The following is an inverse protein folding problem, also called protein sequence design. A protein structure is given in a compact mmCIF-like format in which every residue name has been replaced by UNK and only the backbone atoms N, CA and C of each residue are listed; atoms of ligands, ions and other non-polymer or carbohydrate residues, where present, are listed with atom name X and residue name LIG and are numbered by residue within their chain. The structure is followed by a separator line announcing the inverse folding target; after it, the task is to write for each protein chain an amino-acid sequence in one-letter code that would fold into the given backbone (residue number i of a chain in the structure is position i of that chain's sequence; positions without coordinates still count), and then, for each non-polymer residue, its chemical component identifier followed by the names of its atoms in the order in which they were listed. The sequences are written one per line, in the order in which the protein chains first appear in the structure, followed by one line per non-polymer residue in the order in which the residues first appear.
data_IF_197205267123
#
_entry.id   IF_197205267123
#
_cell.length_a   1.000
_cell.length_b   1.000
_cell.length_c   1.000
_cell.angle_alpha   90.00
_cell.angle_beta   90.00
_cell.angle_gamma   90.00
#
_symmetry.space_group_name_H-M   'P 1'
#
loop_
_entity.id
_entity.type
_entity.pdbx_description
1 polymer ?
#
# COMPACT_ATOMS: atom_id res chain seq x y z
N UNK A 1 50.27 -46.09 -18.02
CA UNK A 1 49.74 -44.29 -18.46
C UNK A 1 50.59 -43.62 -17.36
N UNK A 2 51.69 -43.17 -18.18
CA UNK A 2 52.19 -41.75 -17.03
C UNK A 2 51.63 -41.04 -17.70
N UNK A 3 50.34 -40.58 -16.83
CA UNK A 3 49.84 -39.10 -16.96
C UNK A 3 50.95 -38.15 -16.77
N UNK A 4 51.59 -37.29 -17.86
CA UNK A 4 52.41 -36.39 -17.46
C UNK A 4 51.47 -35.35 -16.67
N UNK A 5 51.83 -35.20 -15.52
CA UNK A 5 51.17 -33.73 -14.22
C UNK A 5 52.28 -32.93 -14.40
N UNK A 6 51.56 -32.64 -15.36
CA UNK A 6 52.14 -30.75 -15.47
C UNK A 6 51.24 -30.03 -15.07
N UNK A 7 51.49 -28.55 -14.83
CA UNK A 7 50.72 -27.76 -14.42
C UNK A 7 49.04 -27.38 -15.35
N UNK A 8 49.56 -27.53 -16.34
CA UNK A 8 48.38 -27.70 -17.31
C UNK A 8 47.03 -28.47 -17.29
N UNK A 9 47.67 -29.82 -17.21
CA UNK A 9 46.58 -30.98 -16.97
C UNK A 9 46.06 -30.51 -15.59
N UNK A 10 46.85 -30.38 -14.81
CA UNK A 10 46.32 -30.01 -13.34
C UNK A 10 45.23 -29.11 -13.41
N UNK A 11 45.55 -27.94 -13.65
CA UNK A 11 44.24 -26.81 -14.28
C UNK A 11 43.21 -27.02 -14.98
N UNK A 12 43.18 -28.58 -16.19
CA UNK A 12 42.27 -28.23 -16.61
C UNK A 12 41.31 -29.67 -16.00
N UNK A 13 41.97 -30.70 -14.78
CA UNK A 13 41.47 -31.39 -14.24
C UNK A 13 40.58 -30.80 -13.51
N UNK A 14 40.84 -29.73 -12.75
CA UNK A 14 39.78 -28.30 -11.87
C UNK A 14 39.07 -27.89 -12.94
N UNK A 15 39.37 -27.56 -13.85
CA UNK A 15 38.05 -27.26 -14.86
C UNK A 15 36.63 -27.86 -14.98
N UNK A 16 37.20 -29.63 -15.40
CA UNK A 16 36.54 -30.26 -15.32
C UNK A 16 35.88 -30.80 -13.99
N UNK A 17 35.73 -30.01 -12.94
CA UNK A 17 35.17 -30.44 -11.38
C UNK A 17 35.94 -31.35 -10.91
N UNK A 18 36.86 -32.20 -11.70
CA UNK A 18 37.17 -32.72 -10.51
C UNK A 18 37.89 -32.60 -9.00
N UNK A 19 37.96 -33.64 -8.28
CA UNK A 19 38.30 -33.29 -6.59
C UNK A 19 39.76 -33.59 -6.80
N UNK A 20 39.86 -32.38 -5.82
CA UNK A 20 41.63 -32.14 -5.61
C UNK A 20 41.82 -33.05 -4.95
N UNK A 21 41.57 -33.54 -4.09
CA UNK A 21 41.79 -34.93 -3.24
C UNK A 21 42.29 -36.08 -3.87
N UNK A 22 42.18 -35.99 -5.37
CA UNK A 22 42.97 -36.65 -6.27
C UNK A 22 44.04 -37.43 -6.54
N UNK A 23 44.85 -38.22 -6.53
CA UNK A 23 46.45 -38.52 -6.68
C UNK A 23 46.82 -37.55 -7.73
N UNK A 24 45.76 -36.66 -8.96
CA UNK A 24 46.66 -36.32 -10.09
C UNK A 24 47.39 -35.37 -9.48
N UNK A 25 46.88 -34.65 -8.12
CA UNK A 25 47.30 -33.27 -7.33
C UNK A 25 48.26 -33.42 -6.28
N UNK A 26 49.07 -34.30 -6.40
CA UNK A 26 49.79 -34.62 -5.40
C UNK A 26 51.25 -33.90 -5.39
N UNK A 27 51.83 -33.69 -7.07
CA UNK A 27 52.53 -32.89 -6.86
C UNK A 27 52.37 -31.15 -7.10
N UNK A 28 50.99 -30.73 -6.82
CA UNK A 28 50.61 -29.72 -7.17
C UNK A 28 49.60 -29.29 -6.02
N UNK A 29 50.09 -29.73 -4.75
CA UNK A 29 49.36 -29.39 -3.24
C UNK A 29 49.81 -27.99 -2.78
N UNK A 30 50.73 -27.35 -3.51
CA UNK A 30 50.97 -26.38 -2.74
C UNK A 30 51.43 -25.41 -3.65
N UNK A 31 50.98 -25.53 -4.85
CA UNK A 31 51.43 -24.69 -6.47
C UNK A 31 49.88 -23.58 -6.42
N UNK A 32 50.75 -22.43 -5.67
CA UNK A 32 49.83 -21.13 -5.81
C UNK A 32 48.71 -21.06 -6.93
N UNK A 33 48.72 -21.07 -7.88
CA UNK A 33 47.54 -21.28 -9.49
C UNK A 33 46.97 -21.94 -8.94
N UNK A 34 47.43 -23.64 -8.98
CA UNK A 34 46.12 -24.46 -8.92
C UNK A 34 45.39 -24.44 -7.52
N UNK A 35 46.43 -24.18 -5.99
CA UNK A 35 45.22 -24.12 -5.15
C UNK A 35 44.12 -22.45 -5.63
N UNK A 36 44.50 -21.94 -6.25
CA UNK A 36 43.45 -20.59 -6.56
C UNK A 36 42.47 -21.36 -7.48
N UNK A 37 42.71 -21.73 -8.60
CA UNK A 37 42.30 -22.48 -9.29
C UNK A 37 41.16 -23.61 -8.74
N UNK A 38 41.79 -24.27 -7.40
CA UNK A 38 40.72 -25.54 -6.50
C UNK A 38 39.94 -24.47 -6.11
N UNK A 39 40.10 -23.48 -5.35
CA UNK A 39 39.04 -22.23 -4.07
C UNK A 39 38.12 -22.21 -5.47
N UNK A 40 38.32 -21.57 -6.66
CA UNK A 40 37.35 -21.31 -7.90
C UNK A 40 36.52 -22.03 -7.70
N UNK A 41 36.96 -23.68 -8.12
CA UNK A 41 35.94 -24.56 -8.08
C UNK A 41 35.45 -25.40 -6.67
N UNK A 42 35.09 -24.11 -5.44
CA UNK A 42 34.67 -24.60 -4.29
C UNK A 42 35.43 -25.63 -3.46
N UNK A 43 36.69 -25.82 -3.69
CA UNK A 43 37.67 -27.07 -3.43
C UNK A 43 38.08 -26.78 -2.11
N UNK A 44 37.77 -25.47 -1.32
CA UNK A 44 38.26 -24.97 0.06
C UNK A 44 38.81 -25.84 0.86
N UNK A 45 37.63 -26.55 1.09
CA UNK A 45 37.66 -27.76 1.99
C UNK A 45 38.84 -28.96 2.05
N UNK A 46 39.41 -29.23 0.60
CA UNK A 46 40.34 -29.88 0.34
C UNK A 46 41.81 -29.57 -0.23
N UNK A 47 42.14 -28.15 0.94
CA UNK A 47 43.22 -27.19 0.18
C UNK A 47 44.30 -27.95 1.32
N UNK A 48 45.40 -27.68 0.99
CA UNK A 48 46.29 -28.22 2.48
C UNK A 48 46.21 -26.86 3.47
N UNK A 49 45.94 -27.55 4.68
CA UNK A 49 46.37 -26.43 5.74
C UNK A 49 47.27 -25.08 5.63
N UNK A 50 48.35 -25.41 5.46
CA UNK A 50 49.13 -24.23 5.13
C UNK A 50 48.72 -23.41 4.39
N UNK A 51 47.23 -23.25 3.38
CA UNK A 51 46.98 -22.05 3.24
C UNK A 51 45.86 -21.82 3.62
N UNK A 52 45.10 -22.20 5.14
CA UNK A 52 43.90 -21.09 5.76
C UNK A 52 43.58 -20.37 5.90
N UNK A 53 45.19 -19.78 6.28
CA UNK A 53 45.31 -18.34 6.68
C UNK A 53 45.34 -17.46 5.63
N UNK A 54 45.55 -17.71 4.37
CA UNK A 54 45.65 -17.07 2.91
C UNK A 54 43.91 -16.05 2.98
N UNK A 55 44.20 -14.71 3.05
CA UNK A 55 42.94 -13.65 3.27
C UNK A 55 42.85 -13.89 2.00
N UNK A 56 43.45 -13.74 0.69
CA UNK A 56 43.48 -13.46 -0.83
C UNK A 56 42.31 -14.34 -1.11
N UNK A 57 43.01 -15.68 -0.89
CA UNK A 57 42.00 -17.43 -1.27
C UNK A 57 40.71 -16.88 -0.77
N UNK A 58 40.92 -16.82 0.50
CA UNK A 58 39.32 -16.94 1.60
C UNK A 58 38.54 -15.71 0.96
N UNK A 59 38.89 -14.67 -0.02
CA UNK A 59 38.10 -13.42 0.06
C UNK A 59 37.52 -14.17 -1.44
N UNK A 60 38.28 -14.48 -2.16
CA UNK A 60 38.01 -15.27 -3.57
C UNK A 60 36.86 -16.40 -3.13
N UNK A 61 37.09 -17.37 -2.20
CA UNK A 61 36.02 -18.15 -2.13
C UNK A 61 34.54 -17.66 -1.57
N UNK A 62 34.52 -17.17 -0.36
CA UNK A 62 33.47 -16.10 0.35
C UNK A 62 32.16 -15.62 -0.94
N UNK A 63 33.04 -15.16 -1.95
CA UNK A 63 32.43 -14.17 -2.89
C UNK A 63 31.95 -15.06 -3.64
N UNK A 64 32.01 -16.83 -4.04
CA UNK A 64 31.03 -17.83 -4.66
C UNK A 64 29.95 -18.81 -3.81
N UNK A 65 31.26 -19.14 -2.79
CA UNK A 65 30.37 -19.95 -1.90
C UNK A 65 30.26 -19.46 -0.82
N UNK A 66 28.82 -19.53 -0.10
CA UNK A 66 28.81 -19.13 1.29
C UNK A 66 29.39 -19.84 2.37
N UNK A 67 29.07 -21.25 2.15
CA UNK A 67 29.83 -22.60 2.90
C UNK A 67 31.10 -22.67 2.85
N UNK A 68 31.88 -21.88 1.87
CA UNK A 68 33.56 -21.62 2.09
C UNK A 68 33.84 -20.77 3.87
N UNK A 69 33.50 -19.90 4.00
CA UNK A 69 33.70 -19.50 6.08
C UNK A 69 33.77 -20.58 6.56
N UNK A 70 33.22 -21.47 6.84
CA UNK A 70 33.46 -22.67 7.87
C UNK A 70 34.76 -23.07 7.77
N UNK A 71 35.05 -23.10 7.00
CA UNK A 71 36.21 -24.29 6.66
C UNK A 71 37.95 -23.14 6.65
N UNK A 72 37.37 -21.87 6.86
CA UNK A 72 38.70 -20.87 7.24
C UNK A 72 39.15 -20.63 8.32
N UNK A 73 40.75 -20.33 8.79
CA UNK A 73 41.15 -20.49 9.65
C UNK A 73 40.05 -19.74 10.65
N UNK A 74 40.33 -19.76 12.10
CA UNK A 74 39.92 -18.26 13.32
C UNK A 74 40.17 -17.40 12.85
N UNK A 75 41.23 -17.29 12.42
CA UNK A 75 42.30 -15.73 12.29
C UNK A 75 41.94 -15.42 11.07
N UNK A 76 41.34 -15.64 10.18
CA UNK A 76 40.27 -15.47 9.02
C UNK A 76 39.08 -15.47 8.94
N UNK A 77 38.53 -16.01 9.79
CA UNK A 77 37.43 -15.90 10.11
C UNK A 77 36.93 -14.72 10.85
N UNK A 78 37.90 -14.34 11.59
CA UNK A 78 38.52 -12.51 12.61
C UNK A 78 38.46 -11.57 11.41
N UNK A 79 38.79 -11.73 10.47
CA UNK A 79 39.20 -10.58 9.23
C UNK A 79 37.68 -9.87 8.78
N UNK A 80 38.23 -8.65 9.20
CA UNK A 80 36.93 -7.38 8.59
C UNK A 80 36.48 -7.47 7.78
N UNK A 81 36.85 -7.93 6.44
CA UNK A 81 36.97 -7.71 4.85
C UNK A 81 36.46 -9.49 4.89
N UNK A 82 36.98 -10.19 5.34
CA UNK A 82 36.51 -11.46 4.84
C UNK A 82 34.92 -11.93 5.60
N UNK A 83 34.53 -10.67 6.90
CA UNK A 83 33.57 -11.13 7.42
C UNK A 83 32.63 -10.08 6.73
N UNK A 84 32.77 -8.91 5.95
CA UNK A 84 32.06 -8.07 4.99
C UNK A 84 31.77 -8.96 4.15
N UNK A 85 32.47 -9.38 3.48
CA UNK A 85 32.47 -10.40 2.09
C UNK A 85 31.48 -11.77 2.17
N UNK A 86 31.83 -12.15 3.44
CA UNK A 86 30.94 -13.44 4.02
C UNK A 86 29.22 -12.69 4.15
N UNK A 87 29.04 -11.51 4.68
CA UNK A 87 28.05 -11.42 5.16
C UNK A 87 27.60 -11.17 3.50
N UNK A 88 27.81 -9.71 2.54
CA UNK A 88 27.38 -9.83 1.64
C UNK A 88 27.19 -10.58 0.59
N UNK A 89 27.71 -12.35 0.83
CA UNK A 89 27.29 -13.68 0.54
C UNK A 89 26.21 -14.47 1.04
N UNK A 90 25.58 -13.51 1.84
CA UNK A 90 24.90 -14.57 2.65
C UNK A 90 24.94 -15.22 3.17
N UNK A 91 26.38 -15.84 4.08
CA UNK A 91 26.70 -16.60 5.02
C UNK A 91 26.18 -16.00 6.02
N UNK A 92 26.02 -17.43 6.72
CA UNK A 92 25.12 -17.45 8.01
C UNK A 92 26.49 -16.62 9.10
N UNK A 93 26.82 -15.89 9.52
CA UNK A 93 27.54 -15.30 10.72
C UNK A 93 27.09 -15.20 12.15
N UNK A 94 27.23 -15.37 13.10
CA UNK A 94 26.71 -15.37 13.91
C UNK A 94 27.15 -14.09 14.89
N UNK A 95 26.02 -13.26 15.55
CA UNK A 95 26.53 -11.97 15.89
C UNK A 95 27.37 -11.82 17.03
N UNK A 96 27.68 -12.87 17.54
CA UNK A 96 29.22 -12.69 18.31
C UNK A 96 30.76 -12.15 17.92
N UNK A 97 30.69 -12.59 15.53
CA UNK A 97 31.98 -12.30 15.49
C UNK A 97 31.59 -11.16 14.21
N UNK A 98 30.22 -9.97 14.99
CA UNK A 98 30.05 -8.52 14.44
C UNK A 98 31.05 -7.37 15.63
N UNK A 99 31.71 -7.09 14.83
CA UNK A 99 32.11 -5.51 15.52
C UNK A 99 30.98 -4.70 15.09
N UNK A 100 30.11 -4.38 16.50
CA UNK A 100 28.79 -3.37 16.03
C UNK A 100 29.31 -1.55 16.34
N UNK A 101 31.00 -1.54 16.13
CA UNK A 101 31.63 -0.07 16.01
C UNK A 101 31.89 -0.14 14.54
N UNK A 102 32.04 -1.23 13.66
CA UNK A 102 32.25 -0.86 12.08
C UNK A 102 30.57 -0.88 11.36
N UNK A 103 30.37 0.39 11.29
CA UNK A 103 29.14 0.25 9.98
C UNK A 103 28.93 0.15 8.96
N UNK A 104 29.95 -0.29 8.50
CA UNK A 104 29.93 -0.92 6.81
C UNK A 104 29.84 -2.48 7.17
N UNK A 105 30.21 -3.20 8.42
CA UNK A 105 29.77 -4.37 9.17
C UNK A 105 27.96 -4.76 9.40
N UNK A 106 28.08 -3.35 10.10
CA UNK A 106 26.43 -3.56 10.36
C UNK A 106 25.29 -3.67 9.33
N UNK A 107 26.13 -2.32 8.46
CA UNK A 107 25.42 -2.21 7.76
C UNK A 107 25.12 -4.09 6.73
N UNK A 108 26.20 -4.19 6.36
CA UNK A 108 26.36 -5.81 5.78
C UNK A 108 25.35 -6.89 6.81
N UNK A 109 25.70 -6.87 7.67
CA UNK A 109 25.06 -7.87 8.76
C UNK A 109 23.44 -7.88 8.39
N UNK A 110 23.17 -6.79 8.75
CA UNK A 110 21.19 -6.44 8.84
C UNK A 110 20.56 -6.60 7.22
N UNK A 111 21.81 -6.17 6.45
CA UNK A 111 21.24 -6.73 4.94
C UNK A 111 21.33 -8.00 4.83
N UNK A 112 21.76 -8.80 5.35
CA UNK A 112 21.96 -10.46 5.06
C UNK A 112 20.40 -11.01 5.81
N UNK A 113 19.96 -11.86 4.62
CA UNK A 113 18.38 -12.71 5.38
C UNK A 113 18.50 -13.73 6.65
N UNK A 114 19.90 -13.62 6.78
CA UNK A 114 20.09 -14.72 7.99
C UNK A 114 19.99 -14.05 9.50
N UNK A 115 20.16 -12.32 8.86
CA UNK A 115 20.59 -11.39 10.79
C UNK A 115 18.86 -11.24 11.21
N UNK A 116 18.53 -11.03 12.22
CA UNK A 116 17.86 -10.35 13.56
C UNK A 116 18.21 -9.08 13.89
N UNK A 117 17.11 -8.17 13.87
CA UNK A 117 17.31 -7.03 14.46
C UNK A 117 17.43 -7.24 16.13
N UNK A 118 16.73 -7.91 16.49
CA UNK A 118 16.64 -8.72 18.38
C UNK A 118 18.73 -9.30 18.22
N UNK A 119 19.71 -9.15 17.39
CA UNK A 119 20.70 -9.73 17.66
C UNK A 119 21.45 -8.75 17.62
N UNK A 120 21.16 -7.34 17.47
CA UNK A 120 21.76 -6.19 17.42
C UNK A 120 21.35 -5.34 18.83
N UNK A 121 22.79 -4.94 19.03
CA UNK A 121 22.66 -4.02 20.85
C UNK A 121 22.19 -3.12 20.93
N UNK A 122 21.73 -3.00 21.95
CA UNK A 122 20.34 -1.51 23.02
C UNK A 122 21.10 -0.45 22.15
N UNK A 123 22.09 0.00 22.64
CA UNK A 123 22.77 0.89 21.83
C UNK A 123 22.39 1.61 20.35
N UNK A 124 22.47 0.21 19.58
CA UNK A 124 22.04 0.44 18.30
C UNK A 124 20.49 0.85 17.79
N UNK A 125 19.32 -0.31 18.21
CA UNK A 125 18.06 -0.10 18.73
C UNK A 125 17.55 1.04 19.16
N UNK A 126 18.09 1.49 20.20
CA UNK A 126 17.43 2.61 20.89
C UNK A 126 18.03 4.21 20.27
N UNK A 127 19.09 3.85 19.20
CA UNK A 127 19.34 5.25 18.29
C UNK A 127 18.19 5.07 17.26
N UNK A 128 17.17 5.96 16.78
CA UNK A 128 16.47 6.14 16.37
C UNK A 128 17.45 5.91 15.00
N UNK A 129 18.03 7.08 14.73
CA UNK A 129 19.05 7.33 13.29
C UNK A 129 19.59 6.58 12.91
N UNK A 130 20.18 5.53 13.56
CA UNK A 130 21.27 4.28 13.31
C UNK A 130 20.11 3.47 12.84
N UNK A 131 19.26 2.89 13.48
CA UNK A 131 17.91 2.13 12.70
C UNK A 131 17.51 2.69 11.51
N UNK A 132 16.81 4.07 11.31
CA UNK A 132 16.39 4.62 9.85
C UNK A 132 17.68 4.49 8.67
N UNK A 133 19.00 4.60 9.02
CA UNK A 133 19.72 4.23 7.96
C UNK A 133 19.95 2.75 7.63
N UNK A 134 20.06 2.01 8.36
CA UNK A 134 19.92 0.81 8.34
C UNK A 134 19.14 -0.01 7.49
N UNK A 135 17.71 0.81 7.94
CA UNK A 135 16.16 0.22 7.19
C UNK A 135 16.42 0.99 5.90
N UNK A 136 17.01 1.98 5.31
CA UNK A 136 16.44 3.00 4.90
C UNK A 136 16.77 2.54 2.83
N UNK A 137 17.68 1.38 3.05
CA UNK A 137 17.74 0.94 1.63
C UNK A 137 17.30 -0.84 1.53
N UNK A 138 16.46 -0.65 2.67
CA UNK A 138 15.44 -2.15 2.72
C UNK A 138 14.13 -2.00 3.56
N UNK A 139 12.83 -1.84 2.38
CA UNK A 139 12.00 -1.34 3.19
C UNK A 139 11.25 -2.87 4.02
N UNK A 140 11.91 -4.23 3.46
CA UNK A 140 11.25 -5.46 4.93
C UNK A 140 12.06 -5.41 5.91
N UNK A 141 13.30 -4.86 6.10
CA UNK A 141 13.77 -5.02 7.08
C UNK A 141 12.97 -4.05 8.69
N UNK A 142 11.88 -3.32 7.84
CA UNK A 142 11.19 -3.18 9.02
C UNK A 142 10.16 -3.84 9.53
N UNK A 143 9.95 -4.59 9.30
CA UNK A 143 9.04 -5.61 9.26
C UNK A 143 9.32 -6.77 10.78
N UNK A 144 11.01 -6.75 10.61
CA UNK A 144 11.88 -7.59 11.15
C UNK A 144 12.54 -6.38 12.57
N UNK A 145 12.44 -4.95 12.62
CA UNK A 145 12.18 -4.06 13.50
C UNK A 145 11.83 -4.62 15.30
N UNK A 146 12.31 -4.91 16.35
CA UNK A 146 11.84 -5.17 17.75
C UNK A 146 10.65 -4.48 18.24
N UNK A 147 9.77 -4.65 18.50
CA UNK A 147 8.52 -4.11 18.64
C UNK A 147 8.65 -3.00 19.94
N UNK A 148 9.71 -2.95 20.75
CA UNK A 148 10.10 -2.01 21.69
C UNK A 148 10.41 -0.58 20.97
N UNK A 149 10.81 -0.77 19.68
CA UNK A 149 11.32 0.21 18.79
C UNK A 149 10.24 0.86 18.16
N UNK A 150 9.49 0.10 17.57
CA UNK A 150 8.13 0.44 17.01
C UNK A 150 7.07 0.86 17.57
N UNK A 151 7.33 1.01 18.89
CA UNK A 151 6.28 1.50 19.66
C UNK A 151 6.88 2.68 20.48
N UNK A 152 8.39 2.83 20.11
CA UNK A 152 8.62 4.58 20.65
C UNK A 152 8.26 5.82 19.33
N UNK A 153 7.74 6.34 19.92
CA UNK A 153 7.29 7.54 19.66
C UNK A 153 8.38 8.26 18.49
N UNK A 154 9.26 8.93 19.17
CA UNK A 154 10.46 9.15 18.73
C UNK A 154 11.07 8.78 17.26
N UNK A 155 11.47 7.38 17.62
CA UNK A 155 11.47 6.54 16.57
C UNK A 155 10.81 6.33 15.22
N UNK A 156 9.16 6.39 15.90
CA UNK A 156 8.35 6.13 14.87
C UNK A 156 8.38 7.81 14.11
N UNK A 157 8.13 8.33 14.55
CA UNK A 157 8.30 10.18 13.69
C UNK A 157 9.70 9.71 13.04
N UNK A 158 10.68 9.23 13.31
CA UNK A 158 11.94 9.63 12.46
C UNK A 158 11.41 9.00 11.17
N UNK A 159 11.10 7.55 11.16
CA UNK A 159 10.73 6.36 10.39
C UNK A 159 9.76 7.08 9.30
N UNK A 160 8.65 7.52 9.94
CA UNK A 160 7.57 8.52 8.68
C UNK A 160 7.68 9.73 7.96
N UNK A 161 9.10 10.42 8.70
CA UNK A 161 9.51 11.33 8.01
C UNK A 161 10.29 11.08 7.05
N UNK A 162 11.36 9.79 6.88
CA UNK A 162 11.72 9.22 5.85
C UNK A 162 10.75 8.37 5.05
N UNK A 163 9.76 7.94 5.27
CA UNK A 163 8.76 7.08 4.38
C UNK A 163 7.75 7.06 5.55
N UNK A 164 6.25 7.88 4.81
CA UNK A 164 4.96 7.67 5.52
C UNK A 164 4.27 6.24 5.79
N UNK A 165 4.74 5.62 4.79
CA UNK A 165 4.47 3.90 4.73
C UNK A 165 4.84 3.22 5.92
N UNK A 166 6.04 3.89 6.77
CA UNK A 166 5.80 2.84 7.51
C UNK A 166 5.28 3.12 9.34
N UNK A 167 4.18 3.80 9.15
CA UNK A 167 3.50 3.53 10.12
C UNK A 167 2.75 2.33 10.45
N UNK A 168 2.48 1.47 9.01
CA UNK A 168 1.73 0.62 9.10
C UNK A 168 2.71 -0.59 9.99
N UNK A 169 3.70 -0.28 10.42
CA UNK A 169 4.38 -1.38 11.53
C UNK A 169 4.13 -0.83 12.94
N UNK A 170 4.13 0.79 12.75
CA UNK A 170 3.55 1.56 14.50
C UNK A 170 3.41 0.60 15.16
N UNK A 171 2.98 0.43 16.56
CA UNK A 171 2.61 -0.24 17.63
C UNK A 171 0.89 0.10 17.51
N UNK A 172 0.22 -0.85 18.43
CA UNK A 172 -0.96 -0.68 17.88
C UNK A 172 -1.55 0.48 19.55
N UNK A 173 -0.32 0.81 20.36
CA UNK A 173 -0.37 2.28 21.01
C UNK A 173 -0.46 3.27 20.23
N UNK A 174 0.40 3.24 19.46
CA UNK A 174 0.90 4.59 18.47
C UNK A 174 -0.38 4.62 17.64
N UNK A 175 -0.76 3.74 17.18
CA UNK A 175 -1.93 3.83 15.55
C UNK A 175 -2.96 4.04 16.93
N UNK A 176 -3.15 4.03 17.69
CA UNK A 176 -4.71 4.50 18.83
C UNK A 176 -4.37 5.62 19.09
N UNK A 177 -2.93 6.62 19.10
CA UNK A 177 -2.61 7.62 19.74
C UNK A 177 -2.65 8.80 18.93
N UNK A 178 -4.46 9.49 19.68
CA UNK A 178 -4.62 10.69 18.88
C UNK A 178 -3.56 12.07 18.55
N UNK A 179 -3.03 11.96 19.67
CA UNK A 179 -1.78 13.29 19.86
C UNK A 179 -0.64 12.91 18.64
N UNK A 180 -0.82 11.54 18.73
CA UNK A 180 0.40 10.81 17.16
C UNK A 180 -0.19 11.38 16.07
N UNK A 181 -1.20 10.61 15.61
CA UNK A 181 -1.42 10.40 14.40
C UNK A 181 -2.02 11.92 13.99
N UNK A 182 -2.41 12.48 14.16
CA UNK A 182 -3.15 13.13 14.03
C UNK A 182 -2.38 14.68 13.03
N UNK A 183 -1.13 14.97 13.61
CA UNK A 183 -0.73 15.38 12.66
C UNK A 183 0.20 15.16 11.35
N UNK A 184 -0.28 14.02 11.06
CA UNK A 184 0.17 12.87 9.98
C UNK A 184 -1.09 12.74 8.97
N UNK A 185 -2.03 12.45 9.54
CA UNK A 185 -3.14 11.80 8.89
C UNK A 185 -3.98 12.94 8.07
N UNK A 186 -3.76 14.30 8.65
CA UNK A 186 -4.05 15.22 8.30
C UNK A 186 -3.09 15.50 6.44
N UNK A 187 -2.07 15.73 6.95
CA UNK A 187 -0.69 15.65 5.59
C UNK A 187 -0.93 14.62 4.38
N UNK A 188 -1.66 13.20 5.03
CA UNK A 188 -1.49 12.18 4.51
C UNK A 188 -2.88 11.33 4.71
N UNK A 189 -3.41 11.58 4.34
CA UNK A 189 -4.93 11.26 4.29
C UNK A 189 -4.91 9.44 4.04
N UNK A 190 -4.12 8.68 3.08
CA UNK A 190 -4.31 7.70 3.33
C UNK A 190 -3.59 6.75 4.69
N UNK A 191 -2.90 7.45 5.32
CA UNK A 191 -2.62 6.83 6.69
C UNK A 191 -4.26 6.27 7.86
N UNK A 192 -5.34 6.78 7.28
CA UNK A 192 -6.57 6.24 7.63
C UNK A 192 -6.15 4.76 7.53
N UNK A 193 -5.72 4.02 6.87
CA UNK A 193 -6.36 2.32 6.30
C UNK A 193 -5.02 1.66 7.81
N UNK A 194 -4.12 2.44 8.06
CA UNK A 194 -3.16 1.65 9.00
C UNK A 194 -3.63 2.15 10.34
N UNK A 195 -4.26 3.31 10.66
CA UNK A 195 -4.83 3.26 11.97
C UNK A 195 -5.42 2.18 12.53
N UNK A 196 -5.29 2.50 14.11
CA UNK A 196 -5.75 1.44 15.16
C UNK A 196 -7.27 1.36 14.96
N UNK A 197 -7.56 -0.29 15.47
CA UNK A 197 -9.18 -0.41 15.14
C UNK A 197 -10.39 0.58 16.31
N UNK A 198 -9.85 1.18 17.03
CA UNK A 198 -10.13 2.19 17.93
C UNK A 198 -10.94 3.64 17.58
N UNK A 199 -9.52 3.96 16.93
CA UNK A 199 -9.13 5.53 16.02
C UNK A 199 -9.87 5.01 14.86
N UNK A 200 -10.01 4.19 14.35
CA UNK A 200 -10.82 3.71 12.76
C UNK A 200 -12.34 3.65 12.96
N UNK A 201 -12.75 3.63 14.21
CA UNK A 201 -14.15 3.28 14.54
C UNK A 201 -14.80 4.58 15.67
N UNK A 202 -13.54 5.51 16.00
CA UNK A 202 -13.93 6.49 16.82
C UNK A 202 -14.73 7.56 15.94
N UNK A 203 -16.08 7.80 16.37
CA UNK A 203 -16.87 8.86 15.52
C UNK A 203 -16.24 10.57 15.59
N UNK A 204 -15.71 10.94 16.86
CA UNK A 204 -15.52 12.44 16.82
C UNK A 204 -14.19 12.53 16.13
N UNK A 205 -12.86 11.17 16.24
CA UNK A 205 -11.42 11.35 15.52
C UNK A 205 -11.73 11.35 14.29
N UNK A 206 -13.03 10.56 13.99
CA UNK A 206 -12.89 11.24 12.00
C UNK A 206 -13.76 12.54 11.30
N UNK A 207 -14.96 12.48 12.15
CA UNK A 207 -15.37 13.96 12.31
C UNK A 207 -14.31 14.89 12.15
N UNK A 208 -13.49 14.85 12.86
CA UNK A 208 -12.41 16.13 13.37
C UNK A 208 -11.15 16.14 12.28
N UNK A 209 -10.96 14.71 11.59
CA UNK A 209 -10.66 14.57 10.34
C UNK A 209 -11.09 15.78 8.72
N UNK A 210 -12.32 15.17 9.23
CA UNK A 210 -12.90 15.32 8.00
C UNK A 210 -13.64 16.92 8.03
N UNK A 211 -13.71 18.08 9.69
CA UNK A 211 -13.52 18.86 9.29
C UNK A 211 -12.50 19.82 9.25
N UNK A 212 -11.27 19.17 9.16
CA UNK A 212 -9.92 20.13 8.39
C UNK A 212 -9.83 20.40 7.29
N UNK A 213 -10.36 18.84 6.42
CA UNK A 213 -10.24 18.63 5.06
C UNK A 213 -11.08 17.52 4.86
N UNK A 214 -12.12 18.22 4.19
CA UNK A 214 -13.54 17.06 3.28
C UNK A 214 -12.54 16.10 2.36
N UNK A 215 -11.49 16.32 1.94
CA UNK A 215 -11.14 15.77 0.78
C UNK A 215 -10.54 14.58 1.32
N UNK A 216 -10.86 14.40 2.67
CA UNK A 216 -9.64 13.15 3.26
C UNK A 216 -10.77 12.06 3.19
N UNK A 217 -12.15 12.71 3.00
CA UNK A 217 -13.22 10.87 2.73
C UNK A 217 -12.94 10.46 1.52
N UNK A 218 -12.53 11.62 0.31
CA UNK A 218 -12.48 10.20 -0.67
C UNK A 218 -10.98 9.26 -0.26
N UNK A 219 -10.45 9.24 0.65
CA UNK A 219 -9.60 8.39 1.34
C UNK A 219 -10.06 7.49 2.14
N UNK A 220 -10.85 7.69 2.71
CA UNK A 220 -11.77 6.58 3.54
C UNK A 220 -11.76 5.51 3.28
N UNK A 221 -11.79 4.23 3.85
CA UNK A 221 -12.44 2.71 3.49
C UNK A 221 -13.26 2.58 3.50
N UNK A 222 -14.14 1.81 2.33
CA UNK A 222 -15.76 1.80 2.04
C UNK A 222 -16.81 1.48 3.27
N UNK A 223 -15.85 0.58 4.08
CA UNK A 223 -16.96 0.34 4.99
C UNK A 223 -16.75 1.70 6.20
N UNK A 224 -15.91 3.12 6.16
CA UNK A 224 -16.13 3.79 6.88
C UNK A 224 -17.32 5.38 5.96
N UNK A 225 -17.02 5.06 4.20
CA UNK A 225 -17.60 6.25 3.50
C UNK A 225 -19.05 5.19 3.31
N UNK A 226 -19.34 4.46 4.20
CA UNK A 226 -21.23 4.01 4.24
C UNK A 226 -22.03 4.09 5.27
N UNK A 227 -20.83 4.80 6.29
CA UNK A 227 -21.53 5.66 7.67
C UNK A 227 -22.01 6.68 7.55
N UNK A 228 -23.61 6.63 7.12
CA UNK A 228 -24.33 7.83 6.78
C UNK A 228 -23.83 8.83 7.65
N UNK A 229 -23.24 9.36 8.69
CA UNK A 229 -22.91 10.11 9.94
C UNK A 229 -21.53 10.63 9.43
N UNK A 230 -20.93 9.76 8.71
CA UNK A 230 -19.87 10.59 8.12
C UNK A 230 -20.04 11.79 6.52
N UNK A 231 -21.02 10.64 5.82
CA UNK A 231 -21.11 11.76 4.68
C UNK A 231 -22.47 12.85 4.72
N UNK A 232 -22.82 12.36 6.10
CA UNK A 232 -23.13 14.17 5.96
C UNK A 232 -22.58 15.28 6.37
N UNK A 233 -21.26 15.17 6.92
CA UNK A 233 -19.95 15.88 7.10
C UNK A 233 -19.79 16.58 5.77
N UNK A 234 -19.41 15.75 4.90
CA UNK A 234 -18.83 16.02 3.38
C UNK A 234 -20.13 16.30 2.78
N UNK A 235 -21.18 16.38 2.94
CA UNK A 235 -22.61 16.29 1.88
C UNK A 235 -22.47 17.64 1.43
N UNK A 236 -21.82 18.51 2.37
CA UNK A 236 -21.83 20.32 1.61
C UNK A 236 -20.72 20.61 0.54
N UNK A 237 -19.98 19.66 0.43
CA UNK A 237 -18.63 19.08 -0.66
C UNK A 237 -18.73 18.72 -2.11
N UNK A 238 -19.29 19.40 -2.30
CA UNK A 238 -19.27 18.41 -3.95
C UNK A 238 -18.26 17.78 -4.58
N UNK A 239 -16.90 18.33 -4.14
CA UNK A 239 -15.83 17.06 -4.65
C UNK A 239 -15.86 15.59 -4.13
N UNK A 240 -16.58 15.44 -2.22
CA UNK A 240 -16.64 14.47 -2.00
C UNK A 240 -17.86 13.65 -2.67
N UNK A 241 -18.41 13.73 -3.25
CA UNK A 241 -20.07 13.40 -3.58
C UNK A 241 -20.06 12.10 -4.58
N UNK A 242 -18.97 11.82 -4.84
CA UNK A 242 -18.34 11.11 -5.93
C UNK A 242 -17.73 9.65 -4.97
N UNK A 243 -17.41 9.74 -3.96
CA UNK A 243 -16.80 9.37 -3.06
C UNK A 243 -18.44 8.43 -1.88
N UNK A 244 -18.84 9.38 -2.32
CA UNK A 244 -20.11 8.65 -1.26
C UNK A 244 -21.07 7.45 -1.80
N UNK A 245 -20.87 5.82 -1.48
CA UNK A 245 -21.68 4.72 -1.70
C UNK A 245 -22.86 5.54 -2.01
N UNK A 246 -23.68 4.02 -3.01
CA UNK A 246 -24.96 4.47 -3.40
C UNK A 246 -25.90 4.11 -2.53
N UNK A 247 -25.32 2.63 -1.55
CA UNK A 247 -25.93 1.90 -0.69
C UNK A 247 -26.84 3.16 0.45
N UNK A 248 -25.90 4.14 0.92
CA UNK A 248 -26.41 5.53 1.94
C UNK A 248 -27.52 6.32 0.76
N UNK A 249 -27.50 6.19 -0.26
CA UNK A 249 -28.12 7.36 -1.17
C UNK A 249 -29.69 6.97 -0.61
N UNK A 250 -29.79 5.86 -0.42
CA UNK A 250 -31.51 6.28 0.43
C UNK A 250 -31.81 6.95 1.25
N UNK A 251 -30.81 7.85 2.29
CA UNK A 251 -31.32 9.00 2.90
C UNK A 251 -31.67 10.34 2.42
N UNK A 252 -32.84 10.74 2.55
CA UNK A 252 -33.17 11.87 1.56
C UNK A 252 -32.57 13.19 2.32
N UNK A 253 -32.13 13.20 3.47
CA UNK A 253 -31.76 14.25 4.29
C UNK A 253 -30.09 14.49 3.67
N UNK A 254 -29.49 13.40 3.88
CA UNK A 254 -28.33 13.11 3.29
C UNK A 254 -28.30 13.82 1.51
N UNK A 255 -29.23 13.30 0.99
CA UNK A 255 -29.16 13.83 -0.39
C UNK A 255 -29.40 15.01 -0.87
N UNK A 256 -30.63 15.76 0.20
CA UNK A 256 -30.71 17.32 0.37
C UNK A 256 -29.86 18.01 0.43
N UNK A 257 -28.81 17.48 1.12
CA UNK A 257 -27.65 18.00 1.16
C UNK A 257 -26.77 18.27 0.43
N UNK A 258 -26.74 17.52 -0.23
CA UNK A 258 -25.77 16.76 -1.45
C UNK A 258 -26.18 17.77 -2.86
N UNK A 259 -27.45 17.95 -3.37
CA UNK A 259 -27.97 18.44 -4.04
C UNK A 259 -28.05 19.91 -3.64
N UNK A 260 -28.18 20.26 -2.49
CA UNK A 260 -28.55 22.05 -2.14
C UNK A 260 -27.07 22.42 -2.94
N UNK A 261 -25.86 21.61 -2.84
CA UNK A 261 -24.60 22.00 -2.51
C UNK A 261 -23.51 21.32 -3.79
N UNK A 262 -24.40 20.79 -4.57
CA UNK A 262 -23.78 20.10 -6.46
C UNK A 262 -23.60 21.32 -7.42
N UNK A 263 -22.79 21.27 -7.80
CA UNK A 263 -22.86 22.06 -9.09
C UNK A 263 -23.94 21.48 -9.67
N UNK A 264 -24.30 22.36 -11.28
CA UNK A 264 -25.35 21.68 -12.16
C UNK A 264 -24.85 20.31 -12.79
N UNK A 265 -23.54 20.73 -13.28
CA UNK A 265 -22.65 19.31 -14.11
C UNK A 265 -22.82 18.31 -13.59
N UNK A 266 -22.88 17.90 -11.94
CA UNK A 266 -22.43 16.63 -11.62
C UNK A 266 -24.04 16.63 -11.22
N UNK A 267 -24.71 17.19 -10.92
CA UNK A 267 -26.12 16.47 -10.55
C UNK A 267 -26.76 15.77 -11.48
N UNK A 268 -26.39 15.37 -12.41
CA UNK A 268 -26.76 14.30 -13.20
C UNK A 268 -25.83 12.91 -13.28
N UNK A 269 -24.81 12.86 -12.72
CA UNK A 269 -23.75 12.28 -12.20
C UNK A 269 -24.42 11.49 -10.40
N UNK A 270 -24.76 12.50 -10.24
CA UNK A 270 -25.57 11.86 -8.79
C UNK A 270 -27.52 11.24 -9.18
N UNK A 271 -28.05 11.68 -10.05
CA UNK A 271 -28.85 11.34 -10.41
C UNK A 271 -29.06 9.82 -10.85
N UNK A 272 -28.20 9.29 -11.70
CA UNK A 272 -27.90 8.12 -11.89
C UNK A 272 -27.32 7.02 -10.89
N UNK A 273 -26.60 7.52 -10.09
CA UNK A 273 -26.55 6.42 -8.77
C UNK A 273 -27.53 6.66 -7.71
N UNK A 274 -28.60 7.03 -7.76
CA UNK A 274 -29.78 7.11 -6.86
C UNK A 274 -30.89 6.06 -7.10
N UNK A 275 -31.07 5.64 -6.31
CA UNK A 275 -32.31 4.95 -6.21
C UNK A 275 -33.18 4.85 -7.31
N UNK A 276 -34.12 4.11 -8.07
CA UNK A 276 -35.15 4.39 -9.11
C UNK A 276 -36.09 5.17 -7.77
N UNK A 277 -36.75 4.66 -7.00
CA UNK A 277 -37.98 4.81 -5.97
C UNK A 277 -37.47 6.64 -5.19
N UNK A 278 -36.48 7.13 -5.60
CA UNK A 278 -36.05 8.48 -4.50
C UNK A 278 -37.23 9.98 -5.42
N UNK A 279 -37.92 10.08 -4.60
CA UNK A 279 -38.74 11.28 -4.89
C UNK A 279 -37.68 12.24 -5.03
N UNK A 280 -36.50 12.28 -4.85
CA UNK A 280 -35.41 13.11 -5.20
C UNK A 280 -34.75 13.06 -6.35
N UNK A 281 -35.03 12.41 -7.28
CA UNK A 281 -34.59 12.55 -8.88
C UNK A 281 -35.86 13.57 -9.47
N UNK A 282 -36.88 13.54 -8.87
CA UNK A 282 -37.65 14.82 -9.01
C UNK A 282 -36.74 16.22 -8.84
N UNK A 283 -36.41 16.35 -7.65
CA UNK A 283 -35.38 17.74 -7.42
C UNK A 283 -34.18 18.08 -8.21
N UNK A 284 -33.56 17.17 -8.58
CA UNK A 284 -32.82 16.87 -9.33
C UNK A 284 -33.20 17.89 -10.58
N UNK A 285 -33.78 16.95 -11.32
CA UNK A 285 -34.21 17.30 -12.41
C UNK A 285 -35.02 18.62 -12.50
N UNK A 286 -35.64 19.04 -11.13
CA UNK A 286 -36.09 20.81 -11.05
C UNK A 286 -34.53 21.70 -11.57
N UNK A 287 -33.70 21.30 -10.46
CA UNK A 287 -32.61 22.02 -10.21
C UNK A 287 -31.75 22.65 -11.53
N UNK A 288 -31.45 21.36 -12.26
CA UNK A 288 -30.94 20.90 -13.52
C UNK A 288 -32.36 21.63 -14.97
N UNK A 289 -33.11 21.46 -14.55
CA UNK A 289 -34.34 22.13 -15.80
C UNK A 289 -34.91 23.43 -15.50
N UNK A 290 -34.83 23.90 -14.34
CA UNK A 290 -35.74 25.35 -14.08
C UNK A 290 -35.28 26.08 -14.25
N UNK A 291 -33.99 26.05 -13.61
CA UNK A 291 -32.53 27.57 -13.54
C UNK A 291 -32.37 27.60 -14.89
N UNK A 292 -32.63 27.56 -16.11
CA UNK A 292 -32.39 27.68 -17.65
C UNK A 292 -33.39 28.10 -18.37
N UNK A 293 -33.64 29.70 -18.01
CA UNK A 293 -33.92 30.44 -19.42
C UNK A 293 -32.57 30.67 -20.18
N UNK A 294 -31.65 29.52 -20.33
CA UNK A 294 -30.74 29.49 -21.03
C UNK A 294 -30.56 28.33 -21.41
N UNK A 295 -30.80 27.65 -22.92
CA UNK A 295 -30.88 26.28 -23.44
C UNK A 295 -30.03 25.51 -23.19
N UNK A 296 -30.13 24.57 -22.86
CA UNK A 296 -29.36 23.38 -22.36
C UNK A 296 -30.22 22.19 -23.86
N UNK A 297 -29.36 22.02 -24.80
CA UNK A 297 -29.23 21.16 -26.06
C UNK A 297 -29.77 19.71 -25.27
N UNK A 298 -30.73 19.21 -25.55
CA UNK A 298 -30.99 17.64 -25.22
C UNK A 298 -30.00 16.87 -25.47
N UNK A 299 -29.10 17.27 -26.86
CA UNK A 299 -28.16 16.62 -27.14
C UNK A 299 -26.85 15.71 -26.66
N UNK A 300 -26.65 16.58 -25.29
CA UNK A 300 -25.86 16.09 -24.31
C UNK A 300 -25.90 15.03 -23.25
N UNK A 301 -27.51 14.78 -23.78
CA UNK A 301 -27.76 13.78 -22.44
C UNK A 301 -27.58 12.26 -23.30
N UNK A 302 -26.80 11.22 -22.12
CA UNK A 302 -26.85 10.22 -23.53
C UNK A 302 -28.10 9.38 -23.30
N UNK A 303 -28.45 8.60 -24.29
CA UNK A 303 -30.01 7.46 -24.77
C UNK A 303 -30.02 6.83 -23.84
N UNK A 304 -29.36 6.11 -23.00
CA UNK A 304 -29.69 5.39 -22.04
C UNK A 304 -30.24 5.88 -21.07
N UNK A 305 -29.81 6.94 -20.39
CA UNK A 305 -30.15 7.95 -19.49
C UNK A 305 -31.45 8.29 -19.61
N UNK A 306 -31.91 9.39 -21.03
CA UNK A 306 -33.57 9.27 -21.60
C UNK A 306 -34.31 7.61 -21.30
N UNK A 307 -33.75 6.87 -22.01
CA UNK A 307 -34.38 5.36 -21.71
C UNK A 307 -34.73 5.34 -19.95
N UNK A 308 -34.00 5.02 -19.14
CA UNK A 308 -33.89 4.78 -17.86
C UNK A 308 -34.65 5.94 -17.23
N UNK A 309 -35.12 6.98 -17.39
CA UNK A 309 -36.11 7.97 -16.92
C UNK A 309 -37.30 8.04 -17.58
N UNK A 310 -37.42 6.70 -18.27
CA UNK A 310 -38.84 6.44 -18.47
C UNK A 310 -39.29 7.25 -20.03
N UNK A 311 -38.32 7.81 -20.76
CA UNK A 311 -38.46 8.30 -21.89
C UNK A 311 -38.91 7.05 -23.23
N UNK A 312 -39.66 6.41 -23.18
CA UNK A 312 -40.39 5.20 -23.94
C UNK A 312 -40.87 5.84 -24.75
N UNK A 313 -40.53 6.67 -25.90
CA UNK A 313 -41.20 6.91 -27.22
C UNK A 313 -40.37 7.13 -28.52
N UNK A 314 -41.09 6.47 -29.59
CA UNK A 314 -40.90 5.99 -30.84
C UNK A 314 -40.11 7.68 -31.49
N UNK A 315 -40.29 8.57 -31.24
CA UNK A 315 -40.46 9.58 -31.98
C UNK A 315 -39.56 10.72 -31.59
N UNK A 316 -38.38 10.67 -30.88
CA UNK A 316 -37.69 11.53 -30.12
C UNK A 316 -36.23 11.61 -31.68
N UNK A 317 -35.74 11.14 -32.11
CA UNK A 317 -35.15 11.17 -32.91
C UNK A 317 -35.37 12.41 -34.25
N UNK A 318 -36.96 12.62 -34.19
CA UNK A 318 -37.15 13.40 -34.95
C UNK A 318 -37.69 14.94 -34.84
N UNK A 319 -37.28 15.31 -33.29
CA UNK A 319 -37.76 16.53 -32.47
C UNK A 319 -37.12 17.29 -32.59
N UNK A 320 -36.78 18.81 -32.54
CA UNK A 320 -36.34 19.87 -32.64
C UNK A 320 -35.77 20.08 -31.80
N UNK A 321 -34.61 20.17 -30.82
CA UNK A 321 -33.62 20.27 -29.75
C UNK A 321 -34.06 21.51 -28.99
N UNK A 322 -35.01 21.98 -28.53
CA UNK A 322 -35.97 22.90 -27.63
C UNK A 322 -36.35 22.60 -26.14
N UNK A 323 -35.84 22.91 -25.74
CA UNK A 323 -35.90 22.45 -23.82
C UNK A 323 -37.24 22.69 -23.16
N UNK A 324 -38.12 22.58 -24.02
CA UNK A 324 -39.62 23.02 -23.93
C UNK A 324 -40.39 21.58 -23.39
N UNK A 325 -39.82 20.57 -24.17
CA UNK A 325 -40.31 18.76 -23.66
C UNK A 325 -40.06 18.78 -21.77
N UNK A 326 -39.01 19.21 -21.61
CA UNK A 326 -38.33 18.62 -19.86
C UNK A 326 -39.43 19.59 -19.25
N UNK A 327 -40.28 20.20 -19.74
CA UNK A 327 -40.36 21.76 -18.61
C UNK A 327 -42.11 20.65 -18.63
N UNK A 328 -42.59 20.34 -19.97
CA UNK A 328 -44.09 19.49 -20.25
C UNK A 328 -43.87 18.35 -19.64
N UNK A 329 -43.26 17.59 -19.10
CA UNK A 329 -42.72 16.27 -18.56
C UNK A 329 -42.64 16.61 -16.88
N UNK A 330 -42.07 17.84 -16.51
CA UNK A 330 -42.21 18.02 -14.87
C UNK A 330 -43.64 18.76 -14.45
N UNK A 331 -44.43 19.15 -15.91
CA UNK A 331 -45.32 19.76 -15.74
C UNK A 331 -46.71 18.41 -15.64
N UNK A 332 -46.33 17.52 -16.24
CA UNK A 332 -47.10 16.49 -16.29
C UNK A 332 -47.15 15.19 -14.66
N UNK A 333 -45.29 15.52 -14.33
CA UNK A 333 -45.40 14.49 -13.28
C UNK A 333 -46.05 15.20 -12.30
N UNK A 334 -45.40 16.47 -12.13
CA UNK A 334 -46.56 17.26 -10.96
C UNK A 334 -48.22 17.46 -10.98
N UNK A 335 -48.33 17.30 -12.43
CA UNK A 335 -49.87 16.97 -11.96
C UNK A 335 -50.42 15.28 -12.01
N UNK A 336 -49.82 14.65 -11.91
CA UNK A 336 -49.74 13.32 -11.32
C UNK A 336 -49.67 12.78 -10.16
N UNK A 337 -48.46 13.34 -9.28
CA UNK A 337 -48.65 13.56 -7.81
C UNK A 337 -49.79 14.78 -7.48
N UNK A 338 -50.16 15.54 -8.29
CA UNK A 338 -51.07 16.51 -7.72
C UNK A 338 -52.68 15.27 -7.76
N UNK A 339 -52.78 14.71 -8.78
CA UNK A 339 -53.80 13.49 -9.12
C UNK A 339 -53.66 12.31 -7.78
N UNK A 340 -52.55 11.69 -7.35
CA UNK A 340 -52.34 10.76 -6.45
C UNK A 340 -53.02 11.06 -4.98
N UNK A 341 -52.30 12.20 -4.81
CA UNK A 341 -52.79 13.64 -3.34
C UNK A 341 -54.06 13.44 -3.52
N UNK A 342 -54.84 14.16 -4.45
CA UNK A 342 -56.22 14.31 -4.34
C UNK A 342 -56.97 12.49 -4.63
N UNK A 343 -56.27 11.29 -5.01
CA UNK A 343 -57.15 10.58 -5.38
C UNK A 343 -56.96 9.74 -3.73
N UNK A 344 -55.46 9.86 -2.89
CA UNK A 344 -55.54 9.28 -1.77
C UNK A 344 -56.88 9.78 -0.72
N UNK A 345 -57.16 11.04 -0.72
CA UNK A 345 -58.56 11.67 0.02
C UNK A 345 -60.27 10.80 -0.18
N UNK A 346 -59.96 9.97 -1.42
CA UNK A 346 -61.22 9.70 -2.04
C UNK A 346 -61.42 8.10 -1.51
N UNK A 347 -60.39 7.75 -1.16
CA UNK A 347 -60.77 6.31 -0.53
C UNK A 347 -61.21 6.07 0.96
N UNK A 348 -61.22 6.79 1.59
CA UNK A 348 -61.49 6.81 2.68
C UNK A 348 -63.49 7.28 3.14
N UNK A 349 -64.31 8.03 1.91
CA UNK A 349 -65.43 7.64 1.81
C UNK A 349 -66.51 7.02 1.36
N UNK A 350 -65.89 5.83 1.01
CA UNK A 350 -67.00 4.41 0.49
C UNK A 350 -67.15 3.19 1.61
N UNK A 351 -67.54 3.89 3.09
CA UNK A 351 -67.77 2.88 3.93
C UNK A 351 -69.26 3.79 4.13
N UNK A 352 -70.44 3.83 3.69
CA UNK A 352 -71.92 3.67 4.16
C UNK A 352 -72.94 3.64 3.36
N UNK A 353 -73.63 2.90 2.69
CA UNK A 353 -74.59 2.60 2.67
C UNK A 353 -75.13 1.16 2.87
N UNK A 354 -75.83 1.19 3.85
CA UNK A 354 -76.57 0.02 4.14
C UNK A 354 -77.92 0.08 3.26
N UNK A 355 -78.62 -0.95 2.57
CA UNK A 355 -79.90 -1.44 3.28
C UNK A 355 -79.98 -2.70 2.54
#
# INVERSE_FOLDING_TARGET
MALYKTKETALKHLKNNQSFSCKVFDLFREDMDVVREAVIHDKWAQIPSCFADNKELALHSCSRNPFAFKHFSPRVRSDREVLIAALKSQTKIPSTSIDFNDWEMVAAYVSSPNCSFGDLPAEILSSASHVVELVKNDSTALASVPYHCLDNEAFMKTMMEFNIHSFQYASERLRNSVDFVLPYCTKHPLMVWDLGNELKNNKDFITHLLESDKAIYNYLPLNMRGRKSFARYVADNPETHHAIPSEILDDDGLVDLMVQNTYKSRLLELYTRLPATQKMRLSIMEKVFVDTNSQISVEVLPVELLEQIGFAGSNWRDCPSNGLHLLELYRTAKLKDSLDSKLSIKEDNKRKVKI
#
